data_IF_294935198133
#
_entry.id   IF_294935198133
#
_cell.length_a   1.000
_cell.length_b   1.000
_cell.length_c   1.000
_cell.angle_alpha   90.00
_cell.angle_beta   90.00
_cell.angle_gamma   90.00
#
_symmetry.space_group_name_H-M   'P 1'
#
loop_
_entity.id
_entity.type
_entity.pdbx_description
1 polymer ?
#
# COMPACT_ATOMS: atom_id res chain seq x y z
N UNK A 1 16.06 9.35 0.84
CA UNK A 1 15.01 10.68 1.30
C UNK A 1 15.07 10.15 2.92
N UNK A 2 16.01 10.80 3.75
CA UNK A 2 15.68 10.32 5.38
C UNK A 2 14.16 10.89 5.43
N UNK A 3 13.58 9.63 6.35
CA UNK A 3 12.35 9.94 7.11
C UNK A 3 12.17 11.50 8.20
N UNK A 4 11.28 12.36 8.33
CA UNK A 4 11.44 13.51 8.92
C UNK A 4 10.51 13.22 10.35
N UNK A 5 9.77 12.50 10.02
CA UNK A 5 8.37 12.03 10.86
C UNK A 5 8.64 10.47 11.06
N UNK A 6 7.86 10.07 12.54
CA UNK A 6 7.59 9.43 13.49
C UNK A 6 6.21 9.73 14.01
N UNK A 7 5.15 8.08 13.68
CA UNK A 7 3.60 7.51 14.11
C UNK A 7 4.28 6.60 14.86
N UNK A 8 3.61 6.29 16.05
CA UNK A 8 3.72 5.09 17.08
C UNK A 8 2.47 4.10 16.25
N UNK A 9 2.20 3.40 16.30
CA UNK A 9 1.39 1.93 15.90
C UNK A 9 0.35 2.49 16.50
N UNK A 10 0.02 3.08 17.62
CA UNK A 10 -1.43 2.76 18.26
C UNK A 10 -1.80 4.13 18.31
N UNK A 11 -1.46 5.31 17.89
CA UNK A 11 -1.66 6.34 17.77
C UNK A 11 -2.13 7.29 16.53
N UNK A 12 -2.55 8.40 16.60
CA UNK A 12 -2.92 9.42 15.13
C UNK A 12 -2.22 10.42 15.41
N UNK A 13 -1.45 10.18 16.38
CA UNK A 13 -0.32 11.92 16.44
C UNK A 13 1.00 11.04 15.69
N UNK A 14 1.85 12.45 15.05
CA UNK A 14 2.51 12.36 14.42
C UNK A 14 3.65 13.22 14.97
N UNK A 15 5.16 12.61 14.98
CA UNK A 15 6.11 13.65 15.62
C UNK A 15 6.96 14.02 14.55
N UNK A 16 7.79 15.14 14.61
CA UNK A 16 9.01 15.64 13.94
C UNK A 16 10.18 15.21 14.60
N UNK A 17 11.19 13.92 13.51
CA UNK A 17 11.77 13.43 13.64
C UNK A 17 13.33 13.96 13.65
N UNK A 18 14.26 14.49 14.34
CA UNK A 18 15.54 15.04 14.63
C UNK A 18 16.44 14.02 14.80
N UNK A 19 17.39 13.96 14.06
CA UNK A 19 18.37 12.57 14.81
C UNK A 19 17.59 11.35 15.58
N UNK A 20 17.90 11.23 16.81
CA UNK A 20 16.96 10.42 18.00
C UNK A 20 15.54 10.69 18.20
N UNK A 21 15.45 12.23 18.34
CA UNK A 21 15.09 12.72 18.78
C UNK A 21 13.50 12.91 18.40
N UNK A 22 12.59 13.02 19.16
CA UNK A 22 10.78 13.26 18.46
C UNK A 22 10.82 14.60 19.06
N UNK A 23 9.65 15.24 18.70
CA UNK A 23 9.34 16.37 18.57
C UNK A 23 7.93 16.38 18.66
N UNK A 24 6.97 17.07 19.09
CA UNK A 24 5.50 17.79 19.04
C UNK A 24 5.98 18.75 18.18
N UNK A 25 4.56 18.94 17.27
CA UNK A 25 4.63 20.25 16.29
C UNK A 25 5.01 21.61 16.92
N UNK A 26 3.90 21.52 18.35
CA UNK A 26 4.40 23.30 18.91
C UNK A 26 5.62 22.98 19.53
N UNK A 27 6.84 22.25 19.73
CA UNK A 27 8.24 21.71 20.31
C UNK A 27 8.99 22.06 18.81
N UNK A 28 8.28 22.00 17.73
CA UNK A 28 9.18 22.30 16.23
C UNK A 28 10.09 23.63 16.24
N UNK A 29 11.43 23.26 16.18
CA UNK A 29 11.68 24.99 15.80
C UNK A 29 11.54 25.64 14.54
N UNK A 30 11.62 26.82 13.88
CA UNK A 30 11.33 27.38 12.68
C UNK A 30 12.36 26.96 11.54
N UNK A 31 13.47 26.28 12.12
CA UNK A 31 14.31 25.71 11.12
C UNK A 31 13.64 24.30 10.85
N UNK A 32 13.49 22.97 11.57
CA UNK A 32 12.94 22.09 11.84
C UNK A 32 11.45 22.09 10.63
N UNK A 33 10.24 23.15 10.67
CA UNK A 33 9.13 23.26 10.63
C UNK A 33 9.07 23.76 9.14
N UNK A 34 10.25 24.62 8.47
CA UNK A 34 10.75 24.57 7.01
C UNK A 34 11.04 23.40 6.41
N UNK A 35 11.87 22.58 7.11
CA UNK A 35 12.36 21.17 6.51
C UNK A 35 11.55 20.35 6.36
N UNK A 36 10.46 20.18 7.08
CA UNK A 36 8.73 19.12 7.28
C UNK A 36 8.10 19.96 5.84
N UNK A 37 8.03 20.86 5.78
CA UNK A 37 7.16 21.98 4.76
C UNK A 37 7.91 22.01 3.28
N UNK A 38 9.02 21.86 3.39
CA UNK A 38 9.76 21.57 1.59
C UNK A 38 9.70 20.55 1.20
N UNK A 39 10.02 19.52 3.04
CA UNK A 39 9.54 17.63 1.88
C UNK A 39 8.10 17.49 1.79
N UNK A 40 7.14 17.93 2.55
CA UNK A 40 5.80 18.15 1.73
C UNK A 40 5.60 18.48 0.61
N UNK A 41 5.88 19.94 0.39
CA UNK A 41 6.26 20.44 -0.62
C UNK A 41 6.48 19.61 -1.99
N UNK A 42 7.55 19.07 -1.64
CA UNK A 42 8.08 18.19 -2.91
C UNK A 42 7.47 16.83 -3.04
N UNK A 43 6.45 16.19 -2.27
CA UNK A 43 6.09 15.12 -2.60
C UNK A 43 4.13 15.63 -3.48
N UNK A 44 4.22 16.87 -3.00
CA UNK A 44 2.51 17.43 -3.33
C UNK A 44 2.72 17.73 -4.68
N UNK A 45 4.28 17.79 -4.97
CA UNK A 45 4.42 18.40 -6.49
C UNK A 45 4.55 17.40 -7.14
N UNK A 46 5.59 16.34 -6.66
CA UNK A 46 5.86 15.20 -6.96
C UNK A 46 4.22 14.40 -7.46
N UNK A 47 3.11 14.34 -6.63
CA UNK A 47 1.63 13.68 -6.99
C UNK A 47 1.37 14.68 -8.04
N UNK A 48 0.94 15.83 -7.82
CA UNK A 48 0.36 16.87 -9.36
C UNK A 48 1.18 16.45 -10.66
N UNK A 49 2.30 16.36 -10.47
CA UNK A 49 3.01 16.13 -11.87
C UNK A 49 3.04 14.45 -12.44
N UNK A 50 2.08 14.10 -11.52
CA UNK A 50 1.84 12.83 -11.61
C UNK A 50 3.12 11.41 -11.74
N UNK A 51 3.99 12.06 -11.32
CA UNK A 51 5.63 11.49 -10.51
C UNK A 51 5.55 10.37 -9.77
N UNK A 52 4.35 10.36 -8.37
CA UNK A 52 4.35 9.89 -7.63
C UNK A 52 3.17 8.76 -7.57
N UNK A 53 3.96 7.35 -7.42
CA UNK A 53 3.10 6.11 -7.53
C UNK A 53 2.65 5.62 -6.69
N UNK A 54 1.97 5.22 -5.80
CA UNK A 54 1.16 4.84 -4.14
C UNK A 54 1.30 3.27 -4.88
N UNK A 55 1.54 2.84 -4.31
CA UNK A 55 1.59 0.46 -4.77
C UNK A 55 0.87 0.37 -3.36
N UNK A 56 -0.53 -0.66 -3.40
CA UNK A 56 -0.91 -0.77 -2.27
C UNK A 56 -0.35 -1.99 -1.57
N UNK A 57 0.83 -2.42 -2.00
CA UNK A 57 1.85 -3.42 -1.50
C UNK A 57 3.64 -3.80 -2.08
N UNK A 58 4.38 -4.06 -1.26
CA UNK A 58 5.28 -4.42 -1.75
C UNK A 58 5.80 -5.72 -2.32
N UNK A 59 7.11 -6.16 -2.62
CA UNK A 59 7.60 -7.35 -2.93
C UNK A 59 7.80 -8.23 -1.64
N UNK A 60 7.07 -9.35 -1.63
CA UNK A 60 7.13 -10.33 -0.50
C UNK A 60 5.64 -10.34 0.73
N UNK A 61 5.33 -9.25 0.22
CA UNK A 61 3.84 -8.89 1.06
C UNK A 61 2.88 -10.06 0.73
N UNK A 62 2.45 -10.22 1.76
CA UNK A 62 1.08 -11.68 1.57
C UNK A 62 -0.21 -11.01 1.24
N UNK A 63 -0.78 -11.21 -0.06
CA UNK A 63 -2.34 -10.82 -0.29
C UNK A 63 -3.04 -12.58 -0.39
N UNK A 64 -4.22 -12.00 -0.06
CA UNK A 64 -5.65 -13.28 0.08
C UNK A 64 -6.25 -13.81 -1.31
N UNK A 65 -6.23 -14.50 -1.45
CA UNK A 65 -7.51 -15.10 -2.78
C UNK A 65 -8.25 -15.43 -2.44
N UNK A 66 -9.49 -15.58 -2.47
CA UNK A 66 -10.72 -16.36 -2.91
C UNK A 66 -11.23 -16.86 -3.40
N UNK A 67 -11.45 -18.38 -3.43
CA UNK A 67 -11.69 -19.43 -4.36
C UNK A 67 -13.45 -19.79 -2.93
N UNK A 68 -14.24 -19.87 -4.14
CA UNK A 68 -15.03 -20.32 -2.89
C UNK A 68 -15.83 -21.30 -3.36
N UNK A 69 -15.49 -22.44 -4.00
CA UNK A 69 -15.83 -23.65 -4.57
C UNK A 69 -14.43 -24.79 -3.76
N UNK A 70 -13.52 -24.13 -3.20
CA UNK A 70 -12.47 -25.04 -2.40
C UNK A 70 -12.57 -25.15 -0.97
N UNK A 71 -11.74 -26.34 -0.80
CA UNK A 71 -12.18 -26.37 0.72
C UNK A 71 -11.34 -25.72 1.39
N UNK A 72 -10.77 -24.79 0.72
CA UNK A 72 -9.73 -23.59 1.90
C UNK A 72 -10.56 -22.56 1.03
N UNK A 73 -11.29 -21.79 0.78
CA UNK A 73 -11.67 -20.59 0.52
C UNK A 73 -11.09 -19.13 0.21
N UNK A 74 -10.15 -19.45 1.16
CA UNK A 74 -9.26 -18.25 1.11
C UNK A 74 -7.75 -18.80 1.11
N UNK A 75 -7.20 -18.45 -0.11
CA UNK A 75 -5.44 -18.48 -0.46
C UNK A 75 -4.62 -17.36 -0.23
N UNK A 76 -3.89 -17.95 0.82
CA UNK A 76 -2.37 -16.83 0.67
C UNK A 76 -1.47 -17.22 -0.01
N UNK A 77 -1.51 -15.41 -0.87
CA UNK A 77 -0.54 -16.02 -1.73
C UNK A 77 0.75 -14.72 -1.45
N UNK A 78 1.77 -15.00 -1.92
CA UNK A 78 2.98 -13.98 -1.77
C UNK A 78 3.38 -13.45 -3.07
N UNK A 79 3.48 -11.75 -3.03
CA UNK A 79 3.99 -10.84 -3.84
C UNK A 79 6.04 -11.22 -4.69
N UNK A 80 5.77 -11.69 -6.00
CA UNK A 80 6.78 -12.24 -6.15
C UNK A 80 8.07 -10.88 -6.92
N UNK A 81 6.86 -10.12 -7.49
CA UNK A 81 7.36 -9.32 -8.47
C UNK A 81 6.00 -8.23 -8.91
N UNK A 82 6.55 -6.71 -9.08
CA UNK A 82 5.77 -5.79 -8.97
C UNK A 82 6.19 -5.55 -10.37
N UNK A 83 5.42 -5.15 -11.60
CA UNK A 83 6.02 -4.79 -12.91
C UNK A 83 4.86 -3.36 -12.81
N UNK A 84 5.77 -2.26 -13.37
CA UNK A 84 5.28 -1.07 -13.75
C UNK A 84 5.60 -0.38 -15.47
N UNK A 85 4.40 -0.53 -16.10
CA UNK A 85 4.59 0.14 -17.39
C UNK A 85 3.77 1.45 -17.39
N UNK A 86 4.60 2.62 -18.39
CA UNK A 86 3.62 3.45 -18.37
C UNK A 86 3.70 3.70 -20.13
N UNK A 87 2.82 4.04 -20.85
CA UNK A 87 2.86 4.06 -22.34
C UNK A 87 2.69 5.70 -22.59
N UNK A 88 2.68 5.56 -23.50
CA UNK A 88 2.81 7.40 -24.05
C UNK A 88 1.52 7.98 -24.18
N UNK A 89 0.43 7.45 -24.02
CA UNK A 89 -0.57 8.08 -23.75
C UNK A 89 -1.20 8.70 -22.23
N UNK A 90 -0.44 8.60 -21.15
CA UNK A 90 0.26 8.74 -19.81
C UNK A 90 -0.25 7.53 -18.62
N UNK A 91 -1.41 5.99 -19.57
CA UNK A 91 -1.74 5.46 -18.51
C UNK A 91 -0.56 4.48 -17.91
N UNK A 92 -0.79 4.59 -16.95
CA UNK A 92 0.25 3.46 -16.02
C UNK A 92 -0.43 2.08 -15.87
N UNK A 93 0.60 1.10 -15.80
CA UNK A 93 -0.48 -0.05 -15.64
C UNK A 93 0.63 -0.79 -14.15
N UNK A 94 0.15 -1.14 -13.61
CA UNK A 94 0.62 -2.05 -12.30
C UNK A 94 0.03 -3.24 -12.47
N UNK A 95 1.48 -4.73 -12.73
CA UNK A 95 1.03 -5.79 -12.67
C UNK A 95 1.70 -6.19 -11.49
N UNK A 96 0.90 -6.97 -10.70
CA UNK A 96 1.34 -7.56 -9.11
C UNK A 96 1.11 -8.97 -9.66
N UNK A 97 2.64 -9.95 -9.47
CA UNK A 97 3.02 -11.24 -9.89
C UNK A 97 3.04 -11.89 -8.30
N UNK A 98 1.83 -12.45 -8.13
CA UNK A 98 1.81 -13.89 -7.09
C UNK A 98 2.78 -15.24 -7.09
N UNK A 99 2.60 -15.44 -5.96
CA UNK A 99 2.81 -17.17 -5.97
C UNK A 99 2.10 -17.72 -4.87
N UNK A 100 1.64 -18.78 -5.28
CA UNK A 100 0.95 -19.57 -3.68
C UNK A 100 1.17 -20.83 -3.85
N UNK A 101 0.27 -21.99 -3.42
CA UNK A 101 0.26 -23.65 -3.50
C UNK A 101 -0.33 -23.90 -4.44
N UNK A 102 -1.40 -23.29 -5.87
CA UNK A 102 -1.62 -23.36 -7.02
C UNK A 102 -0.85 -23.19 -8.08
N UNK A 103 0.15 -22.27 -7.92
CA UNK A 103 1.10 -21.61 -8.61
C UNK A 103 1.18 -20.38 -8.46
N UNK A 104 2.00 -20.02 -9.88
CA UNK A 104 2.00 -18.62 -10.38
C UNK A 104 0.35 -17.35 -10.68
N UNK A 105 0.44 -16.60 -10.73
CA UNK A 105 -0.75 -15.75 -10.67
C UNK A 105 -0.79 -14.53 -11.08
N UNK A 106 -1.13 -13.73 -11.94
CA UNK A 106 -0.74 -12.08 -11.85
C UNK A 106 -2.03 -11.21 -11.58
N UNK A 107 -1.80 -10.45 -10.84
CA UNK A 107 -3.10 -9.37 -10.74
C UNK A 107 -2.69 -7.49 -10.76
N UNK A 108 -3.64 -6.76 -11.11
CA UNK A 108 -3.49 -5.03 -11.72
C UNK A 108 -4.22 -4.79 -10.82
N UNK A 109 -4.10 -3.36 -10.32
CA UNK A 109 -4.23 -2.63 -9.06
C UNK A 109 -6.13 -2.81 -8.99
N UNK A 110 -6.95 -2.91 -10.32
CA UNK A 110 -7.90 -2.87 -10.03
C UNK A 110 -8.36 -4.28 -9.58
N UNK A 111 -7.73 -5.25 -9.49
CA UNK A 111 -8.18 -6.60 -8.71
C UNK A 111 -8.31 -6.47 -7.78
N UNK A 112 -7.26 -5.36 -6.35
CA UNK A 112 -7.04 -5.14 -5.07
C UNK A 112 -8.12 -4.98 -4.86
N UNK A 113 -8.81 -5.66 -3.81
CA UNK A 113 -10.13 -5.15 -3.25
C UNK A 113 -11.71 -6.36 -4.03
N UNK A 114 -11.36 -7.07 -5.00
CA UNK A 114 -12.26 -7.35 -5.89
C UNK A 114 -11.99 -8.96 -6.38
N UNK A 115 -10.70 -9.24 -6.06
CA UNK A 115 -10.20 -10.82 -6.86
C UNK A 115 -9.18 -10.59 -5.49
N UNK A 116 -8.25 -9.98 -5.50
CA UNK A 116 -7.43 -10.33 -4.67
C UNK A 116 -7.34 -9.42 -3.30
N UNK A 117 -6.86 -9.67 -2.16
CA UNK A 117 -6.95 -8.26 -0.54
C UNK A 117 -5.94 -8.38 0.01
N UNK A 118 -6.14 -7.27 0.38
CA UNK A 118 -4.26 -6.91 1.09
C UNK A 118 -4.53 -7.70 3.12
N UNK A 119 -5.68 -8.16 3.44
CA UNK A 119 -5.94 -8.37 4.33
C UNK A 119 -6.94 -9.84 4.20
N UNK A 120 -6.50 -11.09 5.74
CA UNK A 120 -7.47 -12.01 5.69
C UNK A 120 -8.54 -11.54 6.30
N UNK A 121 -8.96 -10.10 6.82
CA UNK A 121 -10.31 -10.03 7.28
C UNK A 121 -11.04 -9.50 6.13
N UNK A 122 -10.58 -8.87 5.41
CA UNK A 122 -11.42 -7.81 4.30
C UNK A 122 -11.03 -9.54 3.21
N UNK A 123 -10.54 -10.42 3.07
CA UNK A 123 -11.30 -11.54 1.98
C UNK A 123 -12.43 -12.17 2.76
N UNK A 124 -12.42 -12.25 3.96
CA UNK A 124 -13.19 -12.70 5.16
C UNK A 124 -14.63 -12.03 4.91
N UNK A 125 -14.51 -11.02 4.99
CA UNK A 125 -15.66 -10.15 4.98
C UNK A 125 -16.35 -10.13 3.21
N UNK A 126 -15.46 -10.33 2.49
CA UNK A 126 -16.31 -10.14 1.09
C UNK A 126 -16.55 -11.61 0.73
N UNK A 127 -16.12 -12.80 1.08
CA UNK A 127 -16.73 -14.21 1.30
C UNK A 127 -18.42 -14.09 1.53
N UNK A 128 -18.30 -13.75 2.74
CA UNK A 128 -19.52 -14.08 3.34
C UNK A 128 -20.45 -12.90 2.89
N UNK A 129 -20.23 -11.77 2.06
CA UNK A 129 -21.16 -11.25 0.70
C UNK A 129 -21.52 -12.42 0.19
N UNK A 130 -20.51 -12.47 -0.39
CA UNK A 130 -20.77 -13.51 -1.82
C UNK A 130 -21.53 -14.56 -1.60
N UNK A 131 -21.41 -15.30 -0.03
CA UNK A 131 -22.35 -16.42 0.40
C UNK A 131 -23.61 -15.96 0.49
N UNK A 132 -23.77 -14.15 1.31
CA UNK A 132 -25.15 -14.00 1.56
C UNK A 132 -26.09 -13.64 0.50
N UNK A 133 -25.13 -13.49 -0.89
CA UNK A 133 -25.86 -13.02 -2.67
C UNK A 133 -26.89 -14.00 -2.97
N UNK A 134 -26.86 -15.09 -2.26
CA UNK A 134 -27.76 -16.34 -2.96
C UNK A 134 -29.38 -16.19 -2.60
#
# INVERSE_FOLDING_TARGET
MERLTYKAPDSEMVWFKDKERLFEPCEMSAHQSRLAIAKLAAYENAEEQGLLLRLPCKVGDKLYRITPYAKEPIITTQVLQINIKQFFNEKIIVRIDVMDKMGESCYFLDDIGKKVFLSRAEAEAKLKEMEGAE
#
